data_IF_006902696125
#
_entry.id   IF_006902696125
#
_cell.length_a   1.000
_cell.length_b   1.000
_cell.length_c   1.000
_cell.angle_alpha   90.00
_cell.angle_beta   90.00
_cell.angle_gamma   90.00
#
_symmetry.space_group_name_H-M   'P 1'
#
loop_
_entity.id
_entity.type
_entity.pdbx_description
1 polymer ?
#
# COMPACT_ATOMS: atom_id res chain seq x y z
N UNK A 1 -25.04 19.19 -8.85
CA UNK A 1 -23.86 18.47 -8.36
C UNK A 1 -22.88 18.01 -7.16
N UNK A 2 -22.72 17.40 -6.50
CA UNK A 2 -21.94 17.37 -5.10
C UNK A 2 -20.45 17.92 -5.68
N UNK A 3 -19.75 18.22 -4.47
CA UNK A 3 -18.07 17.96 -4.74
C UNK A 3 -17.75 16.56 -5.13
N UNK A 4 -18.36 15.71 -4.38
CA UNK A 4 -17.80 14.15 -4.87
C UNK A 4 -18.25 13.92 -6.52
N UNK A 5 -19.42 14.51 -6.72
CA UNK A 5 -19.63 14.32 -8.22
C UNK A 5 -19.09 14.66 -9.01
N UNK A 6 -18.43 16.26 -9.02
CA UNK A 6 -17.55 16.78 -9.47
C UNK A 6 -15.91 15.92 -9.89
N UNK A 7 -15.78 16.16 -8.29
CA UNK A 7 -14.03 15.35 -8.51
C UNK A 7 -14.70 13.91 -9.56
N UNK A 8 -15.72 12.77 -9.50
CA UNK A 8 -16.05 11.51 -9.83
C UNK A 8 -15.64 11.78 -11.64
N UNK A 9 -16.50 12.75 -11.90
CA UNK A 9 -16.92 13.39 -13.30
C UNK A 9 -15.72 13.60 -13.73
N UNK A 10 -14.40 14.34 -12.72
CA UNK A 10 -13.24 15.02 -13.39
C UNK A 10 -12.18 13.66 -13.59
N UNK A 11 -12.25 13.12 -12.83
CA UNK A 11 -11.21 11.35 -13.14
C UNK A 11 -12.04 10.95 -13.99
N UNK A 12 -13.04 10.47 -14.64
CA UNK A 12 -13.87 9.55 -15.11
C UNK A 12 -13.34 10.32 -16.49
N UNK A 13 -13.50 11.39 -16.92
CA UNK A 13 -13.33 12.34 -18.46
C UNK A 13 -11.53 11.96 -18.33
N UNK A 14 -10.90 12.36 -17.43
CA UNK A 14 -9.32 12.45 -17.29
C UNK A 14 -9.01 10.88 -17.95
N UNK A 15 -9.29 9.81 -17.66
CA UNK A 15 -9.10 8.35 -17.42
C UNK A 15 -10.13 7.98 -19.24
N UNK A 16 -11.10 8.60 -19.36
CA UNK A 16 -11.41 8.01 -20.71
C UNK A 16 -11.05 9.26 -21.97
N UNK A 17 -9.99 9.54 -21.82
CA UNK A 17 -9.24 11.02 -22.60
C UNK A 17 -10.21 11.89 -23.31
N UNK A 18 -11.04 12.62 -22.23
CA UNK A 18 -11.55 13.31 -22.28
C UNK A 18 -11.69 14.83 -21.26
N UNK A 19 -11.81 16.09 -22.39
CA UNK A 19 -11.16 17.13 -21.50
C UNK A 19 -12.27 17.11 -20.10
N UNK A 20 -11.36 17.58 -19.02
CA UNK A 20 -12.37 17.75 -17.49
C UNK A 20 -12.34 19.47 -17.49
N UNK A 21 -12.79 19.53 -15.88
CA UNK A 21 -13.09 21.30 -16.13
C UNK A 21 -11.23 21.44 -15.33
N UNK A 22 -10.36 20.63 -14.86
CA UNK A 22 -8.94 20.66 -15.03
C UNK A 22 -8.01 19.34 -14.66
N UNK A 23 -7.33 19.51 -14.67
CA UNK A 23 -6.46 18.16 -13.78
C UNK A 23 -6.53 17.76 -12.71
N UNK A 24 -6.89 16.51 -12.82
CA UNK A 24 -7.20 15.68 -11.37
C UNK A 24 -5.39 15.88 -10.67
N UNK A 25 -5.37 15.84 -9.37
CA UNK A 25 -4.89 15.72 -8.21
C UNK A 25 -4.77 14.52 -7.62
N UNK A 26 -3.63 13.96 -7.28
CA UNK A 26 -2.87 12.34 -6.78
C UNK A 26 -1.53 12.66 -6.95
N UNK A 27 -1.60 12.00 -5.06
CA UNK A 27 -0.05 11.67 -5.03
C UNK A 27 0.14 10.57 -4.13
N UNK A 28 1.34 10.12 -3.79
CA UNK A 28 1.48 9.10 -2.89
C UNK A 28 2.42 9.34 -1.73
N UNK A 29 1.88 9.79 -0.73
CA UNK A 29 2.94 9.80 0.58
C UNK A 29 3.42 8.85 1.38
N UNK A 30 4.92 9.08 1.48
CA UNK A 30 5.65 7.95 2.54
C UNK A 30 4.31 8.36 4.08
N UNK A 31 5.23 7.24 4.62
CA UNK A 31 4.62 7.56 6.18
C UNK A 31 4.83 8.79 6.88
N UNK A 32 6.66 8.67 6.90
CA UNK A 32 7.92 9.80 7.08
C UNK A 32 7.68 11.03 7.01
N UNK A 33 6.97 10.90 5.64
CA UNK A 33 6.50 12.78 4.96
C UNK A 33 5.42 13.08 6.05
N UNK A 34 4.82 12.54 5.80
CA UNK A 34 3.05 12.87 6.31
C UNK A 34 3.22 13.34 7.88
N UNK A 35 4.37 12.63 8.75
CA UNK A 35 4.58 12.70 10.11
C UNK A 35 5.67 14.00 10.36
N UNK A 36 6.10 14.18 9.06
CA UNK A 36 7.44 15.43 9.36
C UNK A 36 5.93 16.50 8.92
N UNK A 37 5.41 16.55 7.86
CA UNK A 37 4.42 17.58 7.67
C UNK A 37 3.49 18.11 8.65
N UNK A 38 3.01 17.29 9.49
CA UNK A 38 1.87 17.36 10.52
C UNK A 38 2.80 18.19 11.67
N UNK A 39 4.22 17.89 11.91
CA UNK A 39 5.01 18.57 13.15
C UNK A 39 5.34 19.63 12.11
N UNK A 40 6.25 19.78 11.49
CA UNK A 40 6.46 21.27 11.21
C UNK A 40 4.94 22.69 10.71
N UNK A 41 4.24 21.79 10.25
CA UNK A 41 2.81 22.68 10.11
C UNK A 41 2.09 23.06 11.17
N UNK A 42 2.52 22.33 12.37
CA UNK A 42 1.77 22.44 13.45
C UNK A 42 -0.07 21.64 13.47
N UNK A 43 0.13 21.01 12.46
CA UNK A 43 -1.30 20.65 12.53
C UNK A 43 -2.00 19.44 13.47
N UNK A 44 -2.98 19.12 13.93
CA UNK A 44 -3.61 18.31 14.49
C UNK A 44 -2.96 16.97 13.82
N UNK A 45 -2.56 15.56 15.01
CA UNK A 45 -2.30 14.49 14.66
C UNK A 45 -3.17 13.56 13.76
N UNK A 46 -4.63 13.63 13.64
CA UNK A 46 -5.33 12.64 12.94
C UNK A 46 -5.61 13.84 11.54
N UNK A 47 -4.95 14.65 10.85
CA UNK A 47 -5.04 15.46 9.75
C UNK A 47 -4.84 14.68 8.81
N UNK A 48 -5.92 14.40 7.70
CA UNK A 48 -5.86 13.92 6.99
C UNK A 48 -5.16 14.33 5.42
N UNK A 49 -3.75 14.08 4.88
CA UNK A 49 -3.39 15.04 3.80
C UNK A 49 -4.03 15.19 2.80
N UNK A 50 -4.77 14.31 2.24
CA UNK A 50 -5.44 13.79 1.19
C UNK A 50 -6.72 15.45 1.26
N UNK A 51 -7.14 14.98 2.20
CA UNK A 51 -8.39 16.09 2.70
C UNK A 51 -7.71 17.57 2.59
N UNK A 52 -6.69 17.83 3.24
CA UNK A 52 -6.39 18.74 3.47
C UNK A 52 -5.86 19.93 2.29
N UNK A 53 -4.89 19.16 0.96
CA UNK A 53 -4.55 19.56 -0.28
C UNK A 53 -6.19 19.42 -0.96
N UNK A 54 -7.01 18.54 -0.41
CA UNK A 54 -8.71 18.55 -1.64
C UNK A 54 -7.85 17.70 -2.89
N UNK A 55 -7.62 16.50 -2.17
CA UNK A 55 -6.97 15.38 -3.87
C UNK A 55 -8.02 15.08 -4.24
N UNK A 56 -8.19 14.40 -5.57
CA UNK A 56 -9.22 13.82 -6.19
C UNK A 56 -9.81 12.75 -6.28
N UNK A 57 -8.84 11.48 -6.06
CA UNK A 57 -8.97 10.54 -5.28
C UNK A 57 -7.54 9.95 -4.69
N UNK A 58 -8.00 8.63 -4.17
CA UNK A 58 -6.74 7.85 -3.10
C UNK A 58 -6.64 6.71 -4.03
N UNK A 59 -5.62 6.18 -3.76
CA UNK A 59 -5.53 4.92 -4.03
C UNK A 59 -5.89 4.04 -3.03
N UNK A 60 -6.48 2.54 -3.65
CA UNK A 60 -6.77 1.83 -2.71
C UNK A 60 -6.05 0.74 -3.15
N UNK A 61 -4.88 0.74 -2.01
CA UNK A 61 -3.67 -0.31 -2.26
C UNK A 61 -4.12 -1.81 -1.81
N UNK A 62 -4.54 -2.77 -2.97
CA UNK A 62 -4.72 -4.29 -2.58
C UNK A 62 -3.32 -4.78 -2.23
N UNK A 63 -3.86 -6.25 -1.58
CA UNK A 63 -2.72 -7.43 -1.43
C UNK A 63 -2.78 -8.20 -2.80
N UNK A 64 -1.39 -7.73 -3.93
CA UNK A 64 -1.32 -8.04 -5.08
C UNK A 64 -0.13 -9.55 -4.61
N UNK A 65 -0.62 -10.05 -3.29
CA UNK A 65 0.67 -11.36 -3.10
C UNK A 65 0.07 -12.40 -3.83
N UNK A 66 0.98 -13.10 -4.70
CA UNK A 66 0.24 -14.53 -5.17
C UNK A 66 -0.08 -15.59 -4.65
N UNK A 67 0.39 -15.47 -3.29
CA UNK A 67 -0.76 -16.35 -2.50
C UNK A 67 -1.11 -15.62 -1.02
N UNK A 68 -2.28 -15.90 -1.44
CA UNK A 68 -3.57 -15.01 -0.44
C UNK A 68 -3.18 -15.73 0.84
N UNK A 69 -1.98 -15.15 2.17
CA UNK A 69 -1.63 -15.64 3.01
C UNK A 69 -1.59 -14.09 3.94
N UNK A 70 -1.89 -14.43 5.18
CA UNK A 70 -1.78 -13.40 6.12
C UNK A 70 -0.24 -13.87 5.87
N UNK A 71 0.75 -13.16 5.93
CA UNK A 71 2.64 -13.54 6.35
C UNK A 71 2.67 -13.92 7.73
N UNK A 72 3.76 -15.17 7.37
CA UNK A 72 4.17 -15.30 8.58
C UNK A 72 5.37 -14.70 9.24
N UNK A 73 4.99 -14.39 10.59
CA UNK A 73 6.24 -14.11 11.56
C UNK A 73 7.45 -14.69 11.61
N UNK A 74 8.45 -14.75 11.57
CA UNK A 74 10.08 -15.14 11.37
C UNK A 74 10.34 -14.66 12.93
N UNK A 75 10.56 -13.34 12.91
CA UNK A 75 11.18 -12.79 14.08
C UNK A 75 10.84 -11.29 14.36
N UNK A 76 10.54 -10.75 15.32
CA UNK A 76 10.63 -9.52 15.96
C UNK A 76 11.57 -9.22 16.55
N UNK A 77 12.38 -8.01 16.14
CA UNK A 77 13.49 -7.28 16.87
C UNK A 77 12.72 -6.02 17.74
N UNK A 78 13.63 -5.46 17.88
CA UNK A 78 13.13 -3.69 18.56
C UNK A 78 12.86 -3.00 17.71
N UNK A 79 13.58 -2.96 16.38
CA UNK A 79 13.48 -2.00 15.68
C UNK A 79 13.09 -2.49 14.46
N UNK A 80 13.04 -3.66 13.81
CA UNK A 80 12.46 -4.46 12.91
C UNK A 80 11.75 -5.55 13.04
N UNK A 81 10.82 -6.13 11.90
CA UNK A 81 10.68 -7.76 11.78
C UNK A 81 11.27 -8.41 10.37
N UNK A 82 10.93 -9.59 10.97
CA UNK A 82 11.55 -10.56 9.84
C UNK A 82 10.00 -11.64 9.55
N UNK A 83 9.62 -11.40 8.39
CA UNK A 83 8.40 -11.81 8.12
C UNK A 83 8.63 -12.47 6.76
N UNK A 84 7.88 -13.74 6.32
CA UNK A 84 7.35 -14.11 5.38
C UNK A 84 6.32 -14.28 4.41
N UNK A 85 6.10 -13.38 3.44
CA UNK A 85 5.30 -12.67 2.45
C UNK A 85 4.17 -13.97 1.64
N UNK A 86 3.19 -13.62 1.26
CA UNK A 86 2.28 -14.52 -0.19
C UNK A 86 3.44 -14.47 -1.29
N UNK A 87 4.33 -13.49 -1.33
CA UNK A 87 5.33 -13.19 -2.70
C UNK A 87 6.01 -14.30 -2.55
N UNK A 88 6.43 -15.31 -1.73
CA UNK A 88 7.14 -16.28 -1.22
C UNK A 88 8.49 -15.83 -0.71
N UNK A 89 8.77 -14.62 -0.12
CA UNK A 89 9.91 -14.20 -0.13
C UNK A 89 9.86 -13.76 1.72
N UNK A 90 11.44 -14.23 2.00
CA UNK A 90 11.84 -13.32 3.66
C UNK A 90 12.29 -12.26 3.02
N UNK A 91 11.36 -11.44 4.01
CA UNK A 91 11.95 -9.91 4.36
C UNK A 91 12.20 -9.61 5.71
N UNK A 92 12.93 -8.33 5.79
CA UNK A 92 13.16 -8.04 6.72
C UNK A 92 12.94 -6.31 6.73
N UNK A 93 11.70 -5.91 7.18
CA UNK A 93 11.51 -4.67 7.33
C UNK A 93 12.05 -3.68 8.66
N UNK A 94 13.14 -3.14 8.88
CA UNK A 94 13.42 -2.11 9.71
C UNK A 94 11.84 -0.97 9.87
N UNK A 95 12.30 -0.46 10.86
CA UNK A 95 11.17 0.59 10.96
C UNK A 95 11.78 1.84 10.69
N UNK A 96 12.81 2.11 10.36
CA UNK A 96 13.24 3.01 10.16
C UNK A 96 13.42 3.58 7.88
N UNK A 97 13.42 2.30 7.88
CA UNK A 97 13.46 1.97 6.04
C UNK A 97 11.97 1.95 5.37
N UNK A 98 11.43 2.80 4.06
CA UNK A 98 10.39 2.47 3.39
C UNK A 98 10.60 1.04 3.23
N UNK A 99 11.47 0.38 2.67
CA UNK A 99 11.64 -0.42 1.67
C UNK A 99 12.77 -1.66 2.58
N UNK A 100 11.67 -2.81 2.65
CA UNK A 100 12.45 -4.31 3.36
C UNK A 100 13.82 -4.57 2.57
N UNK A 101 14.26 -4.91 3.10
CA UNK A 101 15.09 -6.05 2.55
C UNK A 101 15.12 -7.49 2.64
N UNK A 102 14.98 -7.96 0.85
CA UNK A 102 15.27 -9.25 0.42
C UNK A 102 16.49 -9.79 1.22
N UNK A 103 15.61 -10.81 2.03
CA UNK A 103 16.46 -11.87 2.32
C UNK A 103 16.51 -13.34 1.57
N UNK A 104 15.69 -13.97 1.03
CA UNK A 104 15.41 -15.16 0.27
C UNK A 104 14.52 -15.24 -0.56
N UNK A 105 14.38 -15.77 -1.34
CA UNK A 105 13.32 -15.99 -2.22
C UNK A 105 12.95 -18.06 -2.04
N UNK A 106 11.39 -17.99 -2.15
CA UNK A 106 11.29 -19.40 -2.64
C UNK A 106 11.60 -19.86 -3.74
N UNK A 107 11.23 -19.15 -4.81
CA UNK A 107 11.57 -19.57 -6.55
C UNK A 107 12.70 -18.92 -6.64
N UNK A 108 13.55 -19.83 -7.08
CA UNK A 108 15.38 -19.04 -6.83
C UNK A 108 15.61 -19.70 -8.69
N UNK A 109 14.63 -20.44 -9.40
CA UNK A 109 15.42 -20.38 -10.80
C UNK A 109 14.00 -20.75 -11.96
N UNK A 110 14.29 -20.34 -13.32
CA UNK A 110 13.15 -20.49 -14.05
C UNK A 110 12.82 -21.70 -14.01
N UNK A 111 13.03 -22.90 -14.05
CA UNK A 111 12.29 -23.88 -13.71
C UNK A 111 11.28 -23.99 -12.77
N UNK A 112 11.51 -23.58 -11.62
CA UNK A 112 10.69 -23.75 -11.00
C UNK A 112 9.53 -22.87 -10.94
N UNK A 113 9.28 -22.08 -11.68
CA UNK A 113 8.03 -21.46 -12.06
C UNK A 113 6.75 -22.00 -12.79
N UNK A 114 7.13 -23.43 -13.58
CA UNK A 114 6.21 -24.45 -13.58
C UNK A 114 5.31 -24.79 -13.00
N UNK A 115 6.19 -25.10 -11.45
CA UNK A 115 5.83 -25.43 -10.40
C UNK A 115 4.33 -24.55 -9.75
N UNK A 116 4.73 -23.15 -10.04
CA UNK A 116 3.88 -22.34 -9.21
C UNK A 116 2.80 -22.10 -9.34
N UNK A 117 2.13 -22.52 -8.57
CA UNK A 117 0.43 -21.93 -8.65
C UNK A 117 -0.08 -20.76 -8.08
N UNK A 118 -1.04 -19.96 -8.56
CA UNK A 118 -1.27 -18.82 -8.49
C UNK A 118 -2.68 -19.43 -7.26
N UNK A 119 -2.61 -18.90 -6.00
CA UNK A 119 -4.39 -18.99 -5.26
C UNK A 119 -4.92 -18.33 -5.90
N UNK A 120 -6.55 -18.48 -5.35
CA UNK A 120 -7.56 -18.02 -6.20
C UNK A 120 -7.66 -16.37 -5.74
N UNK A 121 -7.69 -15.88 -6.60
CA UNK A 121 -7.70 -14.11 -6.43
C UNK A 121 -9.15 -14.11 -5.50
N UNK A 122 -10.27 -14.72 -5.48
CA UNK A 122 -11.35 -14.53 -4.43
C UNK A 122 -11.97 -15.33 -3.71
N UNK A 123 -10.59 -15.51 -2.47
CA UNK A 123 -10.92 -16.22 -1.44
C UNK A 123 -11.77 -16.29 -0.70
N UNK A 124 -12.40 -17.21 0.25
CA UNK A 124 -13.10 -16.78 1.50
C UNK A 124 -12.63 -15.71 2.32
N UNK A 125 -13.22 -14.76 3.13
CA UNK A 125 -12.64 -13.92 3.80
C UNK A 125 -11.53 -13.98 5.03
N UNK A 126 -10.13 -14.49 4.60
CA UNK A 126 -9.32 -14.63 5.35
C UNK A 126 -9.31 -13.14 6.26
N UNK A 127 -8.33 -13.37 7.58
CA UNK A 127 -8.47 -12.19 8.12
C UNK A 127 -7.34 -11.81 7.39
N UNK A 128 -7.27 -10.72 6.65
CA UNK A 128 -6.19 -9.77 6.23
C UNK A 128 -6.36 -9.01 7.17
N UNK A 129 -4.98 -9.11 8.02
CA UNK A 129 -4.40 -7.70 8.71
C UNK A 129 -4.15 -7.22 7.72
N UNK A 130 -4.88 -5.91 7.65
CA UNK A 130 -4.48 -4.94 7.07
C UNK A 130 -3.17 -4.35 7.57
N UNK A 131 -2.07 -4.84 6.17
CA UNK A 131 -0.83 -4.52 7.05
C UNK A 131 -0.83 -2.49 7.18
N UNK A 132 -1.30 -2.20 8.72
CA UNK A 132 -1.19 -1.65 9.41
C UNK A 132 0.24 -1.99 9.74
N UNK A 133 1.16 -1.29 9.47
CA UNK A 133 2.16 -0.66 9.91
C UNK A 133 1.97 -0.67 11.26
N UNK A 134 2.57 -1.58 12.01
CA UNK A 134 2.29 -1.85 13.66
C UNK A 134 2.06 -0.31 13.58
N UNK A 135 0.83 -0.32 14.36
CA UNK A 135 0.75 1.38 15.53
C UNK A 135 1.58 1.25 16.27
N UNK A 136 2.26 2.06 16.40
CA UNK A 136 3.73 2.08 17.03
C UNK A 136 3.19 2.36 18.69
#
# INVERSE_FOLDING_TARGET
MTPYEQKLDRVQKALSCTEPDRIPRFDLFWQEFIDKWIREKGLPPDTNINEHYDMDFVLCVMNEDPKVDSFTLIERGSDYTVFKSGFGCTLKKADYSPMPAYMDFEVQSADEYENFVLDDPNPPPVATSRASTPSL
#
